data_IF_498716294299
#
_entry.id   IF_498716294299
#
_cell.length_a   1.000
_cell.length_b   1.000
_cell.length_c   1.000
_cell.angle_alpha   90.00
_cell.angle_beta   90.00
_cell.angle_gamma   90.00
#
_symmetry.space_group_name_H-M   'P 1'
#
loop_
_entity.id
_entity.type
_entity.pdbx_description
1 polymer ?
#
# COMPACT_ATOMS: atom_id res chain seq x y z
N UNK A 1 21.34 -11.91 43.52
CA UNK A 1 20.29 -11.88 41.91
C UNK A 1 20.94 -12.51 41.22
N UNK A 2 20.21 -13.67 40.98
CA UNK A 2 21.07 -15.21 40.56
C UNK A 2 21.26 -14.58 38.84
N UNK A 3 22.37 -15.24 38.55
CA UNK A 3 22.50 -14.67 37.45
C UNK A 3 21.51 -14.94 35.84
N UNK A 4 20.73 -16.07 36.31
CA UNK A 4 19.70 -16.37 35.49
C UNK A 4 18.63 -15.50 35.43
N UNK A 5 18.25 -14.56 36.44
CA UNK A 5 17.03 -13.36 36.56
C UNK A 5 17.84 -12.03 35.90
N UNK A 6 19.44 -12.17 35.68
CA UNK A 6 19.76 -11.16 35.12
C UNK A 6 20.03 -11.26 33.65
N UNK A 7 20.16 -12.46 33.32
CA UNK A 7 19.79 -12.98 31.80
C UNK A 7 18.39 -12.69 31.24
N UNK A 8 17.32 -13.17 32.33
CA UNK A 8 15.82 -12.98 32.24
C UNK A 8 15.27 -11.90 31.73
N UNK A 9 16.16 -10.68 32.48
CA UNK A 9 15.54 -9.25 32.33
C UNK A 9 16.19 -8.75 31.03
N UNK A 10 17.65 -9.30 30.82
CA UNK A 10 18.41 -8.91 29.97
C UNK A 10 17.51 -9.29 28.37
N UNK A 11 16.98 -10.56 28.44
CA UNK A 11 15.94 -10.86 27.30
C UNK A 11 14.73 -10.18 27.09
N UNK A 12 14.39 -9.52 28.13
CA UNK A 12 12.52 -9.15 28.20
C UNK A 12 13.14 -7.81 27.50
N UNK A 13 14.24 -6.92 28.42
CA UNK A 13 14.26 -5.82 28.05
C UNK A 13 14.61 -5.92 26.51
N UNK A 14 15.09 -6.76 25.53
CA UNK A 14 15.63 -7.11 24.43
C UNK A 14 14.20 -6.62 23.76
N UNK A 15 13.19 -7.80 23.95
CA UNK A 15 12.12 -8.61 23.53
C UNK A 15 11.08 -6.81 23.58
N UNK A 16 11.65 -5.62 24.73
CA UNK A 16 10.50 -4.78 24.65
C UNK A 16 11.39 -3.98 23.60
N UNK A 17 12.59 -4.16 23.41
CA UNK A 17 13.20 -2.75 22.30
C UNK A 17 12.76 -3.50 20.79
N UNK A 18 12.67 -4.41 20.74
CA UNK A 18 12.38 -5.08 19.31
C UNK A 18 10.66 -4.39 18.52
N UNK A 19 9.96 -5.12 19.80
CA UNK A 19 8.14 -4.09 19.63
C UNK A 19 8.12 -2.90 19.49
N UNK A 20 8.82 -2.22 20.59
CA UNK A 20 8.96 -0.78 20.38
C UNK A 20 9.46 -0.38 18.86
N UNK A 21 10.55 -1.05 18.32
CA UNK A 21 11.36 -0.45 17.15
C UNK A 21 10.30 -0.90 16.01
N UNK A 22 9.68 -2.19 16.11
CA UNK A 22 8.71 -2.67 15.08
C UNK A 22 7.57 -1.76 14.67
N UNK A 23 7.00 -1.27 16.48
CA UNK A 23 5.77 -0.10 16.39
C UNK A 23 6.17 1.31 15.77
N UNK A 24 7.11 1.46 15.97
CA UNK A 24 7.80 3.10 16.00
C UNK A 24 8.71 3.25 14.81
N UNK A 25 9.46 2.45 14.30
CA UNK A 25 10.50 3.00 13.22
C UNK A 25 10.51 2.12 12.53
N UNK A 26 9.74 1.64 11.92
CA UNK A 26 9.24 0.63 10.55
C UNK A 26 8.02 1.14 9.93
N UNK A 27 8.04 0.70 8.39
CA UNK A 27 7.61 1.00 7.25
C UNK A 27 5.70 1.32 8.09
N UNK A 28 5.06 0.24 8.52
CA UNK A 28 3.92 0.61 8.71
C UNK A 28 3.49 1.83 10.45
N UNK A 29 4.67 1.99 10.40
CA UNK A 29 4.48 3.36 11.66
C UNK A 29 4.36 4.55 10.91
N UNK A 30 4.64 5.01 9.84
CA UNK A 30 4.60 6.27 9.11
C UNK A 30 2.85 6.63 8.98
N UNK A 31 2.84 7.55 9.33
CA UNK A 31 1.58 8.56 9.15
C UNK A 31 1.47 10.01 8.79
N UNK A 32 0.49 9.70 8.07
CA UNK A 32 0.45 11.07 6.64
C UNK A 32 0.51 12.56 7.00
N UNK A 33 0.90 12.79 8.46
CA UNK A 33 0.89 14.02 9.10
C UNK A 33 2.34 14.15 8.98
N UNK A 34 3.81 13.29 9.34
CA UNK A 34 5.09 12.90 8.78
C UNK A 34 5.25 13.68 7.18
N UNK A 35 4.55 13.79 6.46
CA UNK A 35 4.55 14.37 5.05
C UNK A 35 3.74 16.00 4.89
N UNK A 36 3.69 16.14 6.01
CA UNK A 36 2.53 17.52 5.71
C UNK A 36 3.50 18.95 5.23
N UNK A 37 3.00 19.39 4.19
CA UNK A 37 4.02 20.47 4.36
C UNK A 37 5.36 20.43 3.46
N UNK A 38 5.70 18.71 3.07
CA UNK A 38 6.53 18.22 1.84
C UNK A 38 5.70 17.82 0.55
N UNK A 39 6.91 18.08 -0.31
CA UNK A 39 6.73 18.05 -1.82
C UNK A 39 5.55 18.45 -2.16
N UNK A 40 5.43 18.05 -3.98
CA UNK A 40 4.16 18.62 -4.29
C UNK A 40 3.13 17.93 -3.55
N UNK A 41 1.79 18.54 -3.71
CA UNK A 41 0.43 18.53 -2.82
C UNK A 41 0.08 16.82 -4.05
N UNK A 42 0.02 15.85 -2.78
CA UNK A 42 -1.12 14.73 -3.72
C UNK A 42 -2.41 14.85 -3.59
N UNK A 43 -2.40 15.10 -4.86
CA UNK A 43 -4.55 15.20 -4.02
C UNK A 43 -4.84 13.91 -5.26
N UNK A 44 -5.57 12.83 -4.94
CA UNK A 44 -5.82 11.36 -5.80
C UNK A 44 -6.75 11.86 -6.83
N UNK A 45 -7.65 13.07 -6.46
CA UNK A 45 -8.53 12.95 -8.26
C UNK A 45 -8.07 14.12 -9.11
N UNK A 46 -6.70 14.57 -9.00
CA UNK A 46 -5.70 15.03 -10.03
C UNK A 46 -4.86 13.80 -10.50
N UNK A 47 -4.30 13.41 -9.16
CA UNK A 47 -3.24 12.58 -10.23
C UNK A 47 -3.07 10.72 -10.12
N UNK A 48 -4.32 10.42 -9.85
CA UNK A 48 -4.67 9.28 -9.91
C UNK A 48 -6.27 9.97 -10.78
N UNK A 49 -6.05 10.42 -12.16
CA UNK A 49 -7.33 10.29 -13.22
C UNK A 49 -6.90 10.48 -14.28
N UNK A 50 -7.33 9.32 -15.43
CA UNK A 50 -7.21 8.98 -16.93
C UNK A 50 -6.69 7.86 -16.73
N UNK A 51 -5.57 8.05 -18.52
CA UNK A 51 -5.50 6.11 -18.24
C UNK A 51 -4.05 6.32 -18.02
N UNK A 52 -3.57 5.54 -16.83
CA UNK A 52 -2.52 5.33 -16.36
C UNK A 52 -1.62 3.91 -16.53
N UNK A 53 -0.74 4.12 -16.68
CA UNK A 53 0.67 2.89 -16.57
C UNK A 53 1.07 2.69 -15.55
N UNK A 54 1.14 1.22 -14.47
CA UNK A 54 1.67 0.96 -13.64
C UNK A 54 2.56 0.05 -13.52
N UNK A 55 3.84 -0.14 -12.98
CA UNK A 55 4.58 -1.10 -13.44
C UNK A 55 5.61 -1.12 -11.81
N UNK A 56 5.36 -2.93 -11.73
CA UNK A 56 6.15 -3.18 -10.31
C UNK A 56 6.71 -4.82 -10.12
N UNK A 57 6.65 -5.17 -8.97
CA UNK A 57 7.77 -6.08 -8.32
C UNK A 57 7.18 -6.44 -7.12
N UNK A 58 6.72 -7.80 -7.27
CA UNK A 58 5.94 -7.81 -5.59
C UNK A 58 7.25 -9.08 -5.14
N UNK A 59 7.69 -8.82 -4.10
CA UNK A 59 8.90 -9.78 -3.40
C UNK A 59 8.02 -10.48 -2.24
N UNK A 60 8.25 -11.82 -2.20
CA UNK A 60 7.69 -12.93 -1.16
C UNK A 60 8.27 -12.58 0.34
N UNK A 61 7.54 -13.30 1.05
CA UNK A 61 8.29 -13.11 2.71
C UNK A 61 9.81 -13.37 2.70
N UNK A 62 10.64 -13.66 2.05
CA UNK A 62 12.70 -13.73 1.73
C UNK A 62 12.51 -12.76 1.73
N UNK A 63 12.29 -11.79 1.19
CA UNK A 63 12.81 -10.48 0.41
C UNK A 63 13.40 -10.36 -0.77
N UNK A 64 12.75 -12.31 -1.74
CA UNK A 64 13.32 -11.87 -3.01
C UNK A 64 11.75 -11.86 -3.66
N UNK A 65 12.61 -11.73 -5.20
CA UNK A 65 11.17 -11.43 -6.40
C UNK A 65 10.37 -12.78 -6.05
N UNK A 66 9.09 -12.19 -6.20
CA UNK A 66 8.44 -13.54 -6.27
C UNK A 66 7.72 -13.31 -7.89
N UNK A 67 7.05 -12.13 -7.78
CA UNK A 67 6.63 -11.70 -9.33
C UNK A 67 6.71 -10.85 -9.95
N UNK A 68 6.13 -9.70 -11.19
CA UNK A 68 6.79 -8.81 -11.76
C UNK A 68 5.55 -8.59 -12.34
N UNK A 69 4.94 -7.22 -12.72
CA UNK A 69 3.62 -7.11 -12.93
C UNK A 69 3.70 -5.85 -14.13
N UNK A 70 3.06 -5.47 -15.21
CA UNK A 70 2.54 -4.36 -15.68
C UNK A 70 1.05 -4.29 -15.80
N UNK A 71 0.16 -2.85 -15.33
CA UNK A 71 -0.89 -3.03 -14.98
C UNK A 71 -1.29 -1.57 -16.09
N UNK A 72 -2.45 -1.99 -16.67
CA UNK A 72 -3.29 -0.40 -17.35
C UNK A 72 -4.65 -0.20 -16.73
N UNK A 73 -4.53 1.38 -16.45
CA UNK A 73 -5.42 1.83 -15.06
C UNK A 73 -6.37 3.06 -16.38
N UNK A 74 -7.33 2.53 -15.87
CA UNK A 74 -8.26 3.69 -16.13
C UNK A 74 -8.75 4.22 -14.89
N UNK A 75 -8.81 6.02 -14.47
CA UNK A 75 -9.12 6.19 -13.40
C UNK A 75 -10.01 7.88 -13.49
N UNK A 76 -11.10 7.28 -13.17
CA UNK A 76 -12.38 8.58 -13.28
C UNK A 76 -12.56 9.08 -12.06
N UNK A 77 -12.60 10.34 -12.08
CA UNK A 77 -13.29 10.73 -11.01
C UNK A 77 -14.40 11.78 -11.07
N UNK A 78 -15.66 11.67 -10.52
CA UNK A 78 -16.53 12.65 -10.39
C UNK A 78 -16.96 13.52 -8.94
N UNK A 79 -16.60 14.49 -8.91
CA UNK A 79 -16.43 15.22 -7.75
C UNK A 79 -15.48 14.56 -6.79
N UNK A 80 -16.15 14.07 -5.59
CA UNK A 80 -15.33 13.54 -4.72
C UNK A 80 -14.97 11.98 -4.76
N UNK A 81 -16.24 11.66 -5.25
CA UNK A 81 -15.58 9.90 -6.03
C UNK A 81 -15.44 9.49 -7.09
N UNK A 82 -14.30 8.48 -7.00
CA UNK A 82 -13.58 7.67 -7.95
C UNK A 82 -13.69 6.62 -8.19
N UNK A 83 -13.66 5.96 -9.27
CA UNK A 83 -13.49 4.93 -9.98
C UNK A 83 -11.99 4.88 -10.35
N UNK A 84 -11.13 3.20 -10.13
CA UNK A 84 -10.12 2.89 -10.83
C UNK A 84 -10.00 1.55 -11.42
N UNK A 85 -10.19 1.46 -12.70
CA UNK A 85 -10.59 0.14 -13.08
C UNK A 85 -8.79 -0.52 -13.76
N UNK A 86 -8.58 -1.62 -12.73
CA UNK A 86 -6.73 -1.86 -13.04
C UNK A 86 -6.49 -3.40 -13.91
N UNK A 87 -6.17 -2.95 -14.79
CA UNK A 87 -6.02 -4.70 -15.84
C UNK A 87 -4.47 -5.18 -15.73
N UNK A 88 -4.03 -5.94 -14.51
CA UNK A 88 -2.79 -6.51 -14.53
C UNK A 88 -2.09 -7.77 -15.41
N UNK A 89 -1.26 -7.44 -15.82
CA UNK A 89 -0.46 -8.93 -16.66
C UNK A 89 0.46 -8.87 -15.94
N UNK A 90 0.90 -10.50 -15.12
CA UNK A 90 2.03 -10.92 -14.49
C UNK A 90 3.22 -11.37 -15.51
N UNK A 91 4.34 -11.50 -14.96
CA UNK A 91 5.54 -12.34 -15.57
C UNK A 91 5.21 -13.85 -16.16
N UNK A 92 3.97 -14.79 -14.83
CA UNK A 92 3.79 -15.84 -14.93
C UNK A 92 2.92 -16.06 -16.57
N UNK A 93 2.59 -14.70 -16.97
CA UNK A 93 1.17 -14.90 -18.33
C UNK A 93 -0.22 -14.55 -17.50
N UNK A 94 -0.10 -14.32 -15.97
CA UNK A 94 -1.52 -14.78 -15.52
C UNK A 94 -2.10 -13.30 -15.50
N UNK A 95 -3.52 -12.99 -15.71
CA UNK A 95 -4.10 -11.70 -15.54
C UNK A 95 -5.13 -11.42 -14.53
N UNK A 96 -5.05 -10.59 -14.21
CA UNK A 96 -5.98 -9.92 -13.22
C UNK A 96 -6.84 -8.93 -13.09
N UNK A 97 -8.29 -8.69 -13.52
CA UNK A 97 -8.90 -7.23 -13.68
C UNK A 97 -9.03 -6.77 -11.86
N UNK A 98 -9.17 -5.75 -11.26
CA UNK A 98 -9.85 -4.80 -10.13
C UNK A 98 -10.26 -3.77 -10.18
N UNK A 99 -11.28 -3.63 -9.62
CA UNK A 99 -12.18 -2.18 -9.27
C UNK A 99 -11.81 -1.38 -8.58
N UNK A 100 -11.46 -0.47 -7.98
CA UNK A 100 -11.73 0.09 -6.69
C UNK A 100 -12.53 1.72 -6.73
N UNK A 101 -13.50 1.45 -5.66
CA UNK A 101 -14.35 3.12 -5.48
C UNK A 101 -13.42 3.73 -4.60
N UNK A 102 -13.11 4.64 -4.62
CA UNK A 102 -13.03 5.84 -3.61
C UNK A 102 -14.16 6.71 -3.12
N UNK A 103 -14.03 7.38 -2.21
CA UNK A 103 -14.69 8.62 -1.57
C UNK A 103 -13.68 9.33 -0.79
N UNK A 104 -13.46 10.69 -1.20
CA UNK A 104 -12.71 11.93 -0.49
C UNK A 104 -13.85 12.77 0.00
N UNK A 105 -12.80 12.78 1.23
CA UNK A 105 -13.99 13.62 2.54
C UNK A 105 -12.90 14.93 2.58
N UNK A 106 -13.48 16.10 2.77
CA UNK A 106 -12.62 17.62 2.96
C UNK A 106 -12.18 17.77 4.04
N UNK A 107 -11.39 16.81 4.79
CA UNK A 107 -10.51 16.46 5.43
C UNK A 107 -9.11 15.65 5.07
N UNK A 108 -9.37 14.88 3.92
CA UNK A 108 -8.52 14.73 3.14
C UNK A 108 -8.65 12.69 3.32
N UNK A 109 -9.41 12.38 4.08
CA UNK A 109 -10.00 11.23 4.63
C UNK A 109 -10.30 10.48 3.19
N UNK A 110 -9.93 9.02 3.04
CA UNK A 110 -10.40 8.63 2.26
C UNK A 110 -10.82 7.11 2.17
N UNK A 111 -12.11 6.55 1.59
CA UNK A 111 -12.53 5.63 2.12
C UNK A 111 -12.56 4.90 0.81
N UNK A 112 -11.68 3.68 0.54
CA UNK A 112 -11.74 2.55 -0.57
C UNK A 112 -12.50 1.12 -0.47
N UNK A 113 -12.88 1.23 -1.53
CA UNK A 113 -13.81 -0.31 -1.39
C UNK A 113 -13.73 -1.00 -3.08
N UNK A 114 -13.30 -2.27 -2.91
CA UNK A 114 -12.92 -3.38 -3.65
C UNK A 114 -14.10 -4.41 -3.93
N UNK A 115 -14.34 -5.45 -4.85
CA UNK A 115 -14.98 -6.63 -4.42
C UNK A 115 -13.72 -7.53 -3.78
N UNK A 116 -12.72 -7.40 -3.60
CA UNK A 116 -12.13 -8.36 -2.90
C UNK A 116 -11.38 -7.91 -1.47
N UNK A 117 -12.05 -6.47 -1.42
CA UNK A 117 -11.66 -6.19 0.20
C UNK A 117 -12.79 -6.45 1.21
N UNK A 118 -12.44 -6.91 2.13
CA UNK A 118 -12.99 -7.66 3.21
C UNK A 118 -13.34 -5.76 4.46
N UNK A 119 -15.00 -5.37 3.80
CA UNK A 119 -15.43 -4.34 4.32
C UNK A 119 -15.08 -3.26 3.51
N UNK A 120 -14.27 -2.09 4.19
CA UNK A 120 -13.67 -0.98 2.90
C UNK A 120 -12.81 -0.49 4.28
N UNK A 121 -11.97 -0.26 3.42
CA UNK A 121 -10.34 0.33 3.34
C UNK A 121 -10.48 1.62 3.74
N UNK A 122 -9.65 2.51 4.46
CA UNK A 122 -9.49 3.67 4.97
C UNK A 122 -8.10 4.08 4.57
N UNK A 123 -7.67 5.48 4.86
CA UNK A 123 -6.77 6.04 4.29
C UNK A 123 -7.09 7.58 4.73
N UNK A 124 -5.77 8.47 4.40
CA UNK A 124 -5.56 9.37 4.21
C UNK A 124 -4.87 10.16 3.30
N UNK A 125 -5.32 11.38 2.26
CA UNK A 125 -3.96 11.87 1.59
C UNK A 125 -3.47 13.42 2.45
N UNK A 126 -1.85 13.44 2.45
CA UNK A 126 -1.60 14.57 3.03
C UNK A 126 0.09 15.01 2.44
N UNK A 127 0.19 16.34 2.23
CA UNK A 127 1.51 16.72 1.54
C UNK A 127 1.87 15.75 0.16
N UNK A 128 2.99 15.60 0.09
CA UNK A 128 2.87 14.23 -0.94
C UNK A 128 2.87 12.46 -0.88
N UNK A 129 1.92 12.21 0.49
CA UNK A 129 1.60 10.84 0.48
C UNK A 129 -0.03 10.57 0.50
N UNK A 130 -0.26 9.51 -0.11
CA UNK A 130 -1.19 9.23 0.49
C UNK A 130 -1.28 7.58 0.91
N UNK A 131 -1.65 7.62 2.29
CA UNK A 131 -1.94 6.06 3.18
C UNK A 131 -3.24 5.34 2.49
N UNK A 132 -3.31 4.10 2.46
CA UNK A 132 -4.19 3.37 2.64
C UNK A 132 -3.89 2.08 3.49
N UNK A 133 -5.38 1.91 4.26
CA UNK A 133 -5.29 0.87 5.13
C UNK A 133 -6.66 0.10 4.81
N UNK A 134 -6.28 -1.35 4.65
CA UNK A 134 -7.78 -2.55 3.82
C UNK A 134 -7.40 -3.95 3.94
N UNK A 135 -8.39 -4.71 4.06
CA UNK A 135 -7.89 -6.11 4.52
C UNK A 135 -8.40 -6.63 2.97
N UNK A 136 -7.47 -7.34 2.42
CA UNK A 136 -7.93 -8.38 0.65
C UNK A 136 -7.35 -9.51 0.99
N UNK A 137 -8.31 -9.90 0.44
CA UNK A 137 -8.81 -11.53 0.28
C UNK A 137 -7.93 -11.79 -1.16
N UNK A 138 -7.52 -12.71 -1.48
CA UNK A 138 -6.54 -13.03 -2.21
C UNK A 138 -7.11 -14.29 -3.12
N UNK A 139 -7.41 -14.50 -3.69
CA UNK A 139 -8.07 -15.62 -5.08
C UNK A 139 -8.21 -17.00 -4.23
N UNK A 140 -9.06 -17.71 -4.74
CA UNK A 140 -8.95 -19.15 -4.42
C UNK A 140 -7.96 -19.88 -4.63
N UNK A 141 -7.22 -19.93 -5.48
CA UNK A 141 -6.10 -20.71 -6.48
C UNK A 141 -4.65 -19.75 -5.58
N UNK A 142 -4.73 -18.77 -4.72
CA UNK A 142 -3.91 -18.27 -3.60
C UNK A 142 -3.98 -18.45 -2.31
N UNK A 143 -5.11 -19.22 -2.05
CA UNK A 143 -5.61 -20.02 -0.69
C UNK A 143 -6.63 -19.20 0.26
N UNK A 144 -7.25 -18.12 -0.58
CA UNK A 144 -8.04 -17.51 0.10
C UNK A 144 -8.24 -16.78 0.92
N UNK A 145 -6.61 -16.39 1.28
CA UNK A 145 -5.98 -15.56 2.94
C UNK A 145 -6.92 -14.72 2.45
N UNK A 146 -7.34 -14.29 3.97
CA UNK A 146 -7.02 -12.35 4.34
C UNK A 146 -5.97 -11.82 4.43
N UNK A 147 -5.18 -10.86 4.27
CA UNK A 147 -4.18 -10.40 4.77
C UNK A 147 -4.49 -8.75 5.10
N UNK A 148 -3.81 -8.03 6.00
CA UNK A 148 -3.75 -6.20 5.96
C UNK A 148 -2.74 -5.99 4.88
N UNK A 149 -3.22 -4.92 4.47
CA UNK A 149 -2.47 -4.15 3.24
C UNK A 149 -2.26 -2.79 4.45
N UNK A 150 -0.84 -2.64 4.06
CA UNK A 150 -0.58 -1.10 4.43
C UNK A 150 0.04 -0.60 2.90
N UNK A 151 -0.68 0.66 2.30
CA UNK A 151 -0.19 0.92 1.26
C UNK A 151 0.03 2.64 1.24
N UNK A 152 1.64 3.08 0.72
CA UNK A 152 1.41 4.07 0.73
C UNK A 152 2.06 4.77 -0.74
N UNK A 153 1.53 5.46 -1.16
CA UNK A 153 2.27 6.18 -2.29
C UNK A 153 2.31 7.41 -1.98
N UNK A 154 3.39 8.13 -3.04
CA UNK A 154 4.35 9.06 -2.86
C UNK A 154 4.38 9.84 -4.27
N UNK A 155 3.76 11.24 -4.05
CA UNK A 155 3.79 11.64 -5.12
C UNK A 155 5.29 12.10 -5.44
N UNK A 156 5.85 12.15 -6.48
CA UNK A 156 7.55 12.96 -6.86
C UNK A 156 7.36 13.82 -8.07
N UNK A 157 8.68 15.10 -7.94
CA UNK A 157 8.74 16.03 -8.69
C UNK A 157 8.50 15.92 -9.63
N UNK A 158 8.63 14.92 -10.51
CA UNK A 158 8.63 14.59 -12.13
C UNK A 158 7.15 14.30 -12.23
N UNK A 159 6.35 14.08 -11.32
CA UNK A 159 4.68 13.82 -11.47
C UNK A 159 4.51 12.10 -11.41
N UNK A 160 5.43 11.02 -11.55
CA UNK A 160 5.50 9.61 -11.29
C UNK A 160 4.96 9.27 -9.40
N UNK A 161 4.41 8.78 -9.26
CA UNK A 161 3.58 8.49 -7.48
C UNK A 161 4.19 6.88 -7.75
N UNK A 162 5.27 6.97 -6.67
CA UNK A 162 5.79 5.50 -6.25
C UNK A 162 4.78 4.73 -5.25
N UNK A 163 4.53 3.57 -5.19
CA UNK A 163 3.63 3.13 -4.95
C UNK A 163 4.78 1.72 -3.55
N UNK A 164 4.12 1.58 -2.28
CA UNK A 164 4.92 1.24 -1.28
C UNK A 164 3.76 0.34 -0.73
N UNK A 165 4.07 -1.02 -0.37
CA UNK A 165 2.58 -1.78 0.28
C UNK A 165 3.19 -2.83 0.89
N UNK A 166 2.60 -3.05 2.06
CA UNK A 166 3.12 -4.12 3.12
C UNK A 166 2.02 -5.53 3.36
N UNK A 167 2.12 -6.60 2.90
CA UNK A 167 1.04 -7.32 3.14
C UNK A 167 1.36 -7.90 4.68
N UNK A 168 0.55 -8.40 5.47
CA UNK A 168 0.64 -9.12 6.35
C UNK A 168 -0.65 -10.01 6.84
N UNK A 169 0.11 -11.02 7.38
CA UNK A 169 -0.47 -12.55 8.09
C UNK A 169 -0.60 -11.82 9.48
N UNK A 170 -1.36 -12.23 10.26
CA UNK A 170 -1.56 -11.86 11.51
C UNK A 170 0.12 -11.01 12.48
N UNK A 171 -0.02 -9.82 11.59
CA UNK A 171 1.10 -8.69 11.72
C UNK A 171 2.49 -8.94 11.13
N UNK A 172 2.83 -10.26 10.19
CA UNK A 172 3.99 -10.79 9.80
C UNK A 172 3.55 -10.19 8.91
N UNK A 173 4.81 -9.31 8.22
CA UNK A 173 4.83 -9.42 6.56
C UNK A 173 5.47 -10.53 5.56
N UNK A 174 3.92 -11.02 4.55
CA UNK A 174 4.51 -12.05 3.52
C UNK A 174 4.60 -11.54 2.43
N UNK A 175 4.05 -10.14 2.22
CA UNK A 175 4.68 -10.10 0.73
C UNK A 175 5.12 -8.39 0.87
N UNK A 176 5.73 -7.73 0.13
CA UNK A 176 5.77 -6.06 -0.28
C UNK A 176 5.60 -6.17 -1.63
N UNK A 177 5.08 -5.12 -2.19
CA UNK A 177 4.78 -4.87 -3.35
C UNK A 177 5.53 -3.04 -3.70
N UNK A 178 6.26 -3.43 -4.80
CA UNK A 178 6.88 -1.63 -4.96
C UNK A 178 6.63 -1.55 -6.43
N UNK A 179 6.12 -0.19 -6.77
CA UNK A 179 5.41 -0.43 -7.99
C UNK A 179 5.29 1.37 -8.59
N UNK A 180 5.30 1.82 -9.75
CA UNK A 180 5.17 2.95 -10.15
C UNK A 180 3.90 3.18 -10.63
N UNK A 181 3.35 4.25 -10.65
CA UNK A 181 2.50 5.05 -11.28
C UNK A 181 2.67 6.10 -12.10
N UNK A 182 2.28 6.48 -13.67
CA UNK A 182 2.37 6.95 -14.37
C UNK A 182 1.45 7.77 -15.22
N UNK A 183 1.75 8.80 -15.93
CA UNK A 183 0.42 8.95 -16.87
C UNK A 183 0.91 7.94 -18.44
N UNK A 184 -0.29 7.55 -18.89
CA UNK A 184 0.25 6.73 -19.96
C UNK A 184 -0.01 7.39 -21.04
N UNK A 185 1.51 7.52 -21.98
CA UNK A 185 1.50 8.58 -23.00
C UNK A 185 0.35 8.20 -23.84
N UNK A 186 0.10 9.09 -24.78
CA UNK A 186 -0.75 9.37 -25.53
C UNK A 186 0.02 8.39 -27.14
N UNK A 187 0.11 7.35 -27.46
CA UNK A 187 0.57 6.60 -28.57
C UNK A 187 -0.29 7.19 -29.77
#
# INVERSE_FOLDING_TARGET
>A
MSVFLAFLFGALAMLALLVLRARTLTFPAQKPGDYAGKGPAFDIRRHLNGPILCEGVIYGPTGRVASRFVADIEARWDGNTGTMAEEFRYDSGATQSRCWNFTLGNDGCIRAEAPDVVGSGEGWQKGSGVHLRYRIRLPEESGGHVLDAIDWMYLLENGTIMNRSQFRKFGIPVAELVATLRPKEAS
#
